data_IF_120858991082
#
_entry.id   IF_120858991082
#
_cell.length_a   1.000
_cell.length_b   1.000
_cell.length_c   1.000
_cell.angle_alpha   90.00
_cell.angle_beta   90.00
_cell.angle_gamma   90.00
#
_symmetry.space_group_name_H-M   'P 1'
#
loop_
_entity.id
_entity.type
_entity.pdbx_description
1 polymer ?
#
# COMPACT_ATOMS: atom_id res chain seq x y z
N UNK A 1 -25.60 -10.99 -18.23
CA UNK A 1 -25.82 -12.32 -19.85
C UNK A 1 -24.75 -13.05 -19.52
N UNK A 2 -25.37 -14.31 -19.14
CA UNK A 2 -25.03 -15.53 -18.40
C UNK A 2 -24.22 -16.22 -19.86
N UNK A 3 -23.02 -16.15 -19.78
CA UNK A 3 -22.86 -16.95 -20.81
C UNK A 3 -23.40 -17.96 -21.34
N UNK A 4 -23.53 -18.18 -22.79
CA UNK A 4 -24.52 -19.07 -23.03
C UNK A 4 -24.19 -20.21 -22.91
N UNK A 5 -24.52 -21.21 -22.39
CA UNK A 5 -23.55 -22.87 -22.58
C UNK A 5 -23.88 -23.06 -23.87
N UNK A 6 -22.89 -23.30 -24.84
CA UNK A 6 -22.01 -23.33 -26.32
C UNK A 6 -21.40 -22.35 -27.30
N UNK A 7 -20.93 -20.79 -26.26
CA UNK A 7 -19.82 -20.70 -26.27
C UNK A 7 -18.37 -20.53 -26.90
N UNK A 8 -18.09 -21.20 -27.83
CA UNK A 8 -16.66 -20.81 -28.31
C UNK A 8 -15.50 -20.40 -27.88
N UNK A 9 -16.35 -19.26 -28.01
CA UNK A 9 -14.99 -17.86 -27.78
C UNK A 9 -16.00 -16.54 -27.39
N UNK A 10 -15.13 -15.93 -26.42
CA UNK A 10 -16.10 -14.69 -26.04
C UNK A 10 -14.89 -13.42 -26.41
N UNK A 11 -15.16 -12.20 -26.07
CA UNK A 11 -14.40 -10.85 -26.07
C UNK A 11 -13.96 -10.32 -24.92
N UNK A 12 -12.94 -10.58 -24.56
CA UNK A 12 -12.27 -10.33 -23.35
C UNK A 12 -12.46 -9.05 -22.72
N UNK A 13 -12.88 -7.83 -23.11
CA UNK A 13 -13.06 -6.77 -22.69
C UNK A 13 -14.74 -7.07 -21.77
N UNK A 14 -16.00 -7.57 -22.62
CA UNK A 14 -16.83 -7.97 -22.29
C UNK A 14 -16.76 -9.05 -20.99
N UNK A 15 -15.96 -9.90 -21.12
CA UNK A 15 -15.70 -11.15 -19.71
C UNK A 15 -15.49 -9.75 -18.86
N UNK A 16 -14.69 -9.49 -19.08
CA UNK A 16 -14.45 -8.63 -17.81
C UNK A 16 -15.33 -7.84 -17.10
N UNK A 17 -15.38 -6.62 -17.99
CA UNK A 17 -16.42 -5.91 -17.76
C UNK A 17 -17.93 -6.73 -16.65
N UNK A 18 -18.04 -7.84 -17.20
CA UNK A 18 -18.96 -8.89 -16.59
C UNK A 18 -18.53 -8.66 -15.44
N UNK A 19 -17.42 -9.65 -15.07
CA UNK A 19 -16.32 -9.55 -13.54
C UNK A 19 -16.34 -8.90 -12.86
N UNK A 20 -15.99 -7.45 -13.17
CA UNK A 20 -15.98 -6.41 -12.52
C UNK A 20 -17.49 -5.88 -12.58
N UNK A 21 -18.92 -6.31 -12.80
CA UNK A 21 -20.42 -5.76 -12.53
C UNK A 21 -20.18 -7.02 -11.30
N UNK A 22 -20.54 -8.38 -11.42
CA UNK A 22 -20.41 -9.26 -10.86
C UNK A 22 -19.54 -8.84 -9.34
N UNK A 23 -18.35 -8.39 -9.49
CA UNK A 23 -17.93 -7.94 -7.79
C UNK A 23 -17.98 -6.84 -7.42
N UNK A 24 -18.72 -5.45 -8.27
CA UNK A 24 -19.38 -4.29 -7.53
C UNK A 24 -20.65 -4.92 -6.77
N UNK A 25 -21.43 -5.64 -7.76
CA UNK A 25 -22.52 -5.69 -7.46
C UNK A 25 -22.78 -7.06 -5.53
N UNK A 26 -21.53 -7.44 -6.03
CA UNK A 26 -21.59 -8.44 -4.68
C UNK A 26 -21.92 -9.91 -4.77
N UNK A 27 -22.53 -10.01 -6.41
CA UNK A 27 -23.08 -11.51 -6.92
C UNK A 27 -21.54 -12.54 -6.48
N UNK A 28 -20.27 -12.06 -6.98
CA UNK A 28 -18.95 -12.69 -6.67
C UNK A 28 -18.45 -12.18 -5.58
N UNK A 29 -18.29 -13.08 -4.77
CA UNK A 29 -17.79 -13.02 -3.09
C UNK A 29 -16.40 -13.26 -3.41
N UNK A 30 -15.70 -12.90 -1.42
CA UNK A 30 -14.43 -13.67 -1.11
C UNK A 30 -14.70 -15.30 -0.63
N UNK A 31 -13.53 -16.38 -0.43
CA UNK A 31 -13.71 -17.41 -0.23
C UNK A 31 -14.76 -17.20 1.37
N UNK A 32 -14.49 -16.41 2.47
CA UNK A 32 -15.45 -16.57 3.65
C UNK A 32 -16.83 -15.61 3.41
N UNK A 33 -17.23 -15.46 2.07
CA UNK A 33 -18.60 -15.09 1.73
C UNK A 33 -19.06 -13.30 1.90
N UNK A 34 -17.68 -12.89 2.35
CA UNK A 34 -17.67 -11.65 2.16
C UNK A 34 -17.80 -10.79 1.02
N UNK A 35 -18.61 -9.25 0.69
CA UNK A 35 -18.38 -8.72 -0.58
C UNK A 35 -17.34 -8.00 -0.48
N UNK A 36 -16.85 -7.72 -1.74
CA UNK A 36 -14.80 -7.27 -2.16
C UNK A 36 -15.39 -5.51 -1.80
N UNK A 37 -14.27 -5.65 -1.19
CA UNK A 37 -13.73 -3.55 -0.97
C UNK A 37 -14.33 -3.28 -2.46
N UNK A 38 -14.48 -1.91 -2.35
CA UNK A 38 -14.32 -1.20 -3.59
C UNK A 38 -13.41 -0.54 -4.06
N UNK A 39 -12.12 -0.81 -3.07
CA UNK A 39 -10.94 -0.54 -4.07
C UNK A 39 -10.22 -1.87 -4.40
N UNK A 40 -10.88 -2.60 -4.58
CA UNK A 40 -10.88 -4.22 -5.24
C UNK A 40 -11.29 -3.72 -6.53
N UNK A 41 -12.62 -3.74 -6.62
CA UNK A 41 -12.75 -3.20 -8.27
C UNK A 41 -12.76 -2.14 -8.76
N UNK A 42 -12.00 -0.98 -8.24
CA UNK A 42 -11.65 0.20 -8.67
C UNK A 42 -10.14 -0.61 -9.16
N UNK A 43 -9.44 -1.21 -8.57
CA UNK A 43 -7.82 -1.99 -9.69
C UNK A 43 -8.39 -2.72 -10.02
N UNK A 44 -9.45 -3.70 -10.77
CA UNK A 44 -9.84 -4.18 -11.71
C UNK A 44 -10.18 -3.16 -13.07
N UNK A 45 -11.34 -1.98 -12.44
CA UNK A 45 -11.44 -1.05 -13.50
C UNK A 45 -10.10 -0.89 -14.01
N UNK A 46 -9.33 -0.64 -13.33
CA UNK A 46 -7.67 0.35 -13.72
C UNK A 46 -7.14 -0.79 -14.95
N UNK A 47 -7.30 -1.82 -14.64
CA UNK A 47 -6.54 -3.08 -15.12
C UNK A 47 -7.52 -2.68 -16.56
N UNK A 48 -8.56 -2.90 -16.24
CA UNK A 48 -9.65 -3.34 -18.14
C UNK A 48 -9.04 -1.74 -19.17
N UNK A 49 -9.26 -0.55 -18.33
CA UNK A 49 -8.46 0.48 -19.15
C UNK A 49 -7.34 0.81 -19.66
N UNK A 50 -6.42 -0.26 -19.25
CA UNK A 50 -4.92 -0.48 -19.79
C UNK A 50 -5.12 -1.54 -21.00
N UNK A 51 -6.31 -2.55 -20.42
CA UNK A 51 -6.52 -3.63 -21.62
C UNK A 51 -7.08 -2.79 -22.79
N UNK A 52 -8.24 -2.02 -22.40
CA UNK A 52 -8.61 -1.05 -23.84
C UNK A 52 -7.71 -0.88 -24.73
N UNK A 53 -6.99 0.30 -23.55
CA UNK A 53 -5.76 1.30 -24.27
C UNK A 53 -4.90 0.55 -24.97
N UNK A 54 -4.42 -0.79 -24.69
CA UNK A 54 -3.90 -1.59 -25.59
C UNK A 54 -4.29 -2.00 -26.76
N UNK A 55 -5.95 -2.80 -26.58
CA UNK A 55 -6.55 -3.12 -27.64
C UNK A 55 -6.84 -1.88 -29.07
N UNK A 56 -6.83 -0.88 -28.63
CA UNK A 56 -7.08 0.43 -29.34
C UNK A 56 -5.31 0.44 -29.90
N UNK A 57 -4.48 1.17 -29.36
CA UNK A 57 -3.11 1.04 -29.96
C UNK A 57 -3.00 -0.18 -30.74
N UNK A 58 -2.90 -1.35 -30.36
CA UNK A 58 -2.53 -2.72 -31.01
C UNK A 58 -3.74 -3.13 -32.49
N UNK A 59 -4.99 -2.36 -32.44
CA UNK A 59 -5.77 -2.73 -33.40
C UNK A 59 -6.53 -4.28 -33.08
N UNK A 60 -6.42 -4.81 -32.56
CA UNK A 60 -6.46 -5.84 -32.24
C UNK A 60 -7.50 -6.27 -30.78
N UNK A 61 -8.41 -7.17 -31.08
CA UNK A 61 -9.64 -7.43 -30.12
C UNK A 61 -9.01 -8.92 -29.61
N UNK A 62 -8.77 -8.94 -28.45
CA UNK A 62 -8.61 -10.06 -27.59
C UNK A 62 -9.69 -10.75 -26.93
N UNK A 63 -9.68 -12.35 -27.93
CA UNK A 63 -10.54 -13.17 -27.54
C UNK A 63 -10.14 -14.33 -26.46
N UNK A 64 -11.18 -14.61 -25.85
CA UNK A 64 -10.78 -16.06 -24.83
C UNK A 64 -11.65 -16.82 -25.67
N UNK A 65 -10.79 -18.06 -25.03
CA UNK A 65 -11.04 -19.52 -26.20
C UNK A 65 -11.33 -20.73 -24.98
N UNK A 66 -12.44 -20.71 -24.92
CA UNK A 66 -12.70 -22.36 -24.32
C UNK A 66 -11.78 -23.89 -25.03
N UNK A 67 -10.51 -24.20 -23.96
CA UNK A 67 -9.85 -25.46 -24.23
C UNK A 67 -10.68 -26.74 -24.31
N UNK A 68 -11.67 -26.72 -23.61
CA UNK A 68 -12.18 -27.80 -23.67
C UNK A 68 -12.87 -28.30 -25.22
N UNK A 69 -12.70 -27.12 -26.20
CA UNK A 69 -13.55 -27.23 -27.57
C UNK A 69 -12.36 -27.10 -28.44
N UNK A 70 -11.53 -27.16 -28.56
CA UNK A 70 -10.37 -27.10 -28.54
C UNK A 70 -9.71 -28.40 -29.40
N UNK A 71 -8.58 -28.54 -30.73
CA UNK A 71 -7.71 -29.78 -30.78
C UNK A 71 -6.31 -29.00 -30.33
N UNK A 72 -5.60 -30.18 -29.92
CA UNK A 72 -4.48 -29.94 -29.50
C UNK A 72 -3.50 -28.54 -30.14
N UNK A 73 -3.54 -29.11 -31.37
CA UNK A 73 -2.48 -28.04 -32.37
C UNK A 73 -3.45 -26.56 -31.84
N UNK A 74 -4.64 -26.63 -31.91
CA UNK A 74 -5.29 -24.95 -31.56
C UNK A 74 -5.30 -24.58 -30.10
N UNK A 75 -5.08 -25.50 -28.97
CA UNK A 75 -4.49 -25.21 -27.90
C UNK A 75 -2.98 -24.50 -28.05
N UNK A 76 -2.33 -25.54 -28.63
CA UNK A 76 -0.70 -24.90 -28.67
C UNK A 76 -0.92 -23.60 -29.06
N UNK A 77 -1.58 -23.01 -30.81
CA UNK A 77 -1.84 -21.73 -31.04
C UNK A 77 -2.22 -21.01 -29.99
N UNK A 78 -2.88 -20.93 -29.33
CA UNK A 78 -3.88 -20.41 -28.15
C UNK A 78 -2.80 -19.49 -27.33
N UNK A 79 -1.67 -21.11 -26.78
CA UNK A 79 -1.01 -20.32 -25.79
C UNK A 79 0.26 -19.62 -26.25
N UNK A 80 0.48 -20.17 -27.87
CA UNK A 80 1.78 -19.10 -28.24
C UNK A 80 0.89 -17.58 -28.54
N UNK A 81 -0.55 -17.19 -28.77
CA UNK A 81 -0.87 -15.81 -28.77
C UNK A 81 -0.82 -14.99 -27.58
N UNK A 82 -1.40 -16.30 -26.50
CA UNK A 82 -1.26 -15.28 -25.08
C UNK A 82 -0.16 -14.86 -24.73
N UNK A 83 1.12 -15.51 -25.16
CA UNK A 83 2.55 -15.33 -24.61
C UNK A 83 2.84 -14.31 -25.38
N UNK A 84 2.15 -13.76 -26.48
CA UNK A 84 2.53 -12.67 -27.33
C UNK A 84 1.76 -11.76 -27.31
N UNK A 85 0.67 -12.01 -26.53
CA UNK A 85 0.15 -10.63 -26.16
C UNK A 85 0.88 -10.26 -24.41
N UNK A 86 0.82 -11.42 -23.62
CA UNK A 86 1.44 -10.86 -22.43
C UNK A 86 3.18 -9.94 -22.63
N UNK A 87 4.07 -10.50 -23.62
CA UNK A 87 4.77 -9.62 -24.03
C UNK A 87 4.77 -8.69 -24.05
N UNK A 88 3.78 -8.26 -25.79
CA UNK A 88 3.52 -7.01 -26.12
C UNK A 88 2.89 -6.12 -25.04
N UNK A 89 1.74 -6.58 -24.40
CA UNK A 89 1.05 -5.70 -23.45
C UNK A 89 2.20 -5.28 -22.01
N UNK A 90 2.92 -6.21 -21.93
CA UNK A 90 4.52 -5.67 -20.60
C UNK A 90 5.18 -4.57 -21.87
N UNK A 91 5.39 -4.73 -22.91
CA UNK A 91 5.77 -3.57 -23.70
C UNK A 91 5.18 -2.28 -23.62
N UNK A 92 3.90 -2.58 -23.44
CA UNK A 92 3.02 -1.67 -24.01
C UNK A 92 3.04 -0.65 -22.66
N UNK A 93 2.69 -1.44 -21.50
CA UNK A 93 2.27 -0.94 -20.14
C UNK A 93 3.94 -0.54 -19.30
N UNK A 94 4.97 -0.76 -19.87
CA UNK A 94 6.57 0.09 -19.64
C UNK A 94 6.55 1.27 -20.84
N UNK A 95 6.34 1.40 -21.73
CA UNK A 95 6.25 2.74 -22.70
C UNK A 95 5.54 3.89 -21.59
N UNK A 96 4.16 3.07 -21.08
CA UNK A 96 2.90 4.50 -20.71
C UNK A 96 3.58 4.35 -18.96
N UNK A 97 4.28 4.74 -18.36
CA UNK A 97 4.95 5.00 -17.13
C UNK A 97 5.51 3.75 -16.45
N UNK A 98 5.39 2.70 -16.77
CA UNK A 98 5.97 1.23 -16.00
C UNK A 98 7.28 1.65 -15.72
N UNK A 99 7.86 1.88 -14.36
CA UNK A 99 9.05 1.97 -13.61
C UNK A 99 9.28 0.62 -12.64
N UNK A 100 8.54 -0.36 -12.74
CA UNK A 100 8.81 -1.36 -11.66
C UNK A 100 7.79 -2.70 -12.26
N UNK A 101 8.92 -3.57 -11.54
CA UNK A 101 7.83 -4.97 -12.19
C UNK A 101 6.55 -5.18 -11.05
N UNK A 102 6.62 -4.62 -9.87
CA UNK A 102 5.77 -4.11 -9.03
C UNK A 102 4.26 -3.94 -10.01
N UNK A 103 4.58 -3.04 -10.80
CA UNK A 103 3.03 -2.28 -11.51
C UNK A 103 2.64 -3.37 -12.36
N UNK A 104 3.75 -4.05 -13.18
CA UNK A 104 3.35 -5.00 -13.76
C UNK A 104 2.64 -6.21 -13.13
N UNK A 105 3.49 -6.36 -11.77
CA UNK A 105 3.14 -7.73 -11.19
C UNK A 105 1.51 -7.50 -11.01
N UNK A 106 0.84 -6.32 -10.73
CA UNK A 106 -0.37 -5.29 -10.18
C UNK A 106 -1.56 -5.92 -11.48
N UNK A 107 -1.35 -5.59 -12.41
CA UNK A 107 -1.95 -5.74 -13.63
C UNK A 107 -2.36 -7.58 -13.84
N UNK A 108 -1.04 -8.17 -13.68
CA UNK A 108 -0.99 -9.52 -13.89
C UNK A 108 -1.55 -10.55 -12.98
N UNK A 109 -1.73 -9.89 -11.76
CA UNK A 109 -2.65 -10.31 -10.82
C UNK A 109 -4.24 -10.51 -11.00
N UNK A 110 -4.42 -9.10 -11.51
CA UNK A 110 -5.71 -9.06 -11.51
C UNK A 110 -6.27 -10.13 -13.26
N UNK A 111 -5.22 -10.01 -13.66
CA UNK A 111 -5.91 -10.78 -14.98
C UNK A 111 -5.86 -12.33 -14.07
N UNK A 112 -4.48 -12.87 -13.78
CA UNK A 112 -5.05 -14.09 -13.34
C UNK A 112 -6.14 -14.19 -12.26
N UNK A 113 -6.71 -13.45 -11.31
CA UNK A 113 -7.70 -13.53 -10.80
C UNK A 113 -8.94 -13.73 -11.05
N UNK A 114 -9.33 -12.70 -12.74
CA UNK A 114 -10.36 -12.49 -13.54
C UNK A 114 -10.54 -14.04 -13.94
N UNK A 115 -9.44 -14.56 -15.00
CA UNK A 115 -9.35 -16.56 -15.70
C UNK A 115 -9.32 -17.29 -14.91
N UNK A 116 -9.37 -17.12 -13.49
CA UNK A 116 -9.50 -17.82 -12.43
C UNK A 116 -10.90 -18.29 -12.29
N UNK A 117 -11.59 -16.94 -12.64
CA UNK A 117 -13.01 -16.78 -11.92
C UNK A 117 -13.84 -17.46 -13.19
N UNK A 118 -13.12 -17.19 -14.26
CA UNK A 118 -13.85 -17.71 -15.52
C UNK A 118 -13.58 -19.41 -15.44
N UNK A 119 -12.78 -20.01 -14.86
CA UNK A 119 -12.46 -21.40 -14.64
C UNK A 119 -13.55 -21.90 -13.49
N UNK A 120 -13.79 -21.05 -12.43
CA UNK A 120 -14.16 -21.83 -11.22
C UNK A 120 -16.15 -21.21 -11.02
N UNK A 121 -16.30 -20.55 -11.88
CA UNK A 121 -17.34 -19.62 -11.98
C UNK A 121 -18.38 -20.01 -13.09
N UNK A 122 -17.44 -20.22 -13.83
CA UNK A 122 -18.55 -20.77 -15.52
C UNK A 122 -18.26 -21.41 -16.53
N UNK A 123 -17.04 -22.82 -15.78
CA UNK A 123 -16.07 -23.85 -15.99
C UNK A 123 -15.59 -23.87 -17.09
N UNK A 124 -15.19 -22.58 -17.45
CA UNK A 124 -14.28 -22.58 -19.10
C UNK A 124 -12.94 -23.22 -18.83
N UNK A 125 -12.26 -23.98 -19.70
CA UNK A 125 -11.11 -24.62 -19.63
C UNK A 125 -10.08 -23.67 -20.53
N UNK A 126 -9.16 -22.79 -19.65
CA UNK A 126 -8.43 -22.12 -19.77
C UNK A 126 -6.74 -23.35 -20.23
N UNK A 127 -6.81 -23.98 -19.85
CA UNK A 127 -5.29 -25.35 -19.76
C UNK A 127 -4.13 -24.28 -18.75
N UNK A 128 -3.09 -23.52 -19.57
CA UNK A 128 -1.61 -23.10 -19.05
C UNK A 128 -1.83 -21.47 -19.01
N UNK A 129 -2.99 -20.83 -19.60
CA UNK A 129 -2.88 -19.42 -19.29
C UNK A 129 -2.73 -18.76 -18.70
N UNK A 130 -3.63 -18.90 -17.49
CA UNK A 130 -3.66 -18.41 -16.04
C UNK A 130 -2.51 -18.43 -15.44
N UNK A 131 -1.35 -19.39 -15.93
CA UNK A 131 0.08 -19.74 -15.29
C UNK A 131 0.98 -18.93 -15.92
N UNK A 132 1.18 -18.39 -17.38
CA UNK A 132 1.80 -17.69 -18.31
C UNK A 132 1.93 -16.19 -17.45
N UNK A 133 0.91 -15.71 -17.04
CA UNK A 133 0.54 -14.04 -15.98
C UNK A 133 1.31 -14.65 -14.74
N UNK A 134 2.74 -14.73 -14.53
CA UNK A 134 3.53 -14.60 -13.38
C UNK A 134 3.87 -12.99 -12.86
N UNK A 135 3.52 -13.21 -11.45
CA UNK A 135 3.75 -12.04 -10.62
C UNK A 135 4.98 -12.15 -10.40
N UNK A 136 5.71 -10.72 -10.23
CA UNK A 136 7.38 -10.54 -10.01
C UNK A 136 6.84 -9.68 -9.34
N UNK A 137 7.25 -10.13 -7.74
CA UNK A 137 7.32 -9.06 -6.43
C UNK A 137 8.62 -8.73 -6.04
N UNK A 138 9.16 -7.20 -6.22
CA UNK A 138 10.05 -6.66 -6.15
C UNK A 138 10.03 -6.02 -4.17
N UNK A 139 11.14 -6.10 -3.37
CA UNK A 139 11.30 -5.82 -1.92
C UNK A 139 11.43 -4.36 -2.52
N UNK A 140 10.61 -3.17 -1.73
CA UNK A 140 10.57 -2.42 -1.98
C UNK A 140 11.60 -1.39 -0.95
N UNK A 141 12.05 -0.55 -1.07
CA UNK A 141 12.67 0.08 0.64
C UNK A 141 12.10 0.46 1.08
N UNK A 142 12.02 0.78 2.51
CA UNK A 142 11.34 1.34 3.43
C UNK A 142 12.00 2.57 3.70
N UNK A 143 11.30 3.77 3.12
CA UNK A 143 11.47 5.19 3.29
C UNK A 143 10.86 5.81 4.99
N UNK A 144 11.47 5.85 6.14
CA UNK A 144 10.67 6.38 7.09
C UNK A 144 11.33 7.55 7.64
N UNK A 145 10.50 8.45 7.90
CA UNK A 145 10.84 9.53 8.40
C UNK A 145 11.31 9.77 9.66
N UNK A 146 12.62 9.86 10.08
CA UNK A 146 13.38 9.97 11.28
C UNK A 146 12.98 10.30 12.26
N UNK A 147 13.41 10.39 13.59
CA UNK A 147 12.57 10.47 14.95
C UNK A 147 12.99 11.78 15.12
N UNK A 148 14.66 12.53 14.91
CA UNK A 148 14.84 14.19 14.58
C UNK A 148 14.32 14.88 13.97
N UNK A 149 13.56 14.61 12.87
CA UNK A 149 12.69 15.28 12.03
C UNK A 149 11.26 15.43 12.09
N UNK A 150 10.78 14.12 12.76
CA UNK A 150 9.33 14.53 13.56
C UNK A 150 9.36 15.54 15.20
N UNK A 151 10.43 15.62 16.24
CA UNK A 151 10.68 16.00 17.22
C UNK A 151 10.86 17.28 16.43
N UNK A 152 11.58 17.80 15.34
CA UNK A 152 11.83 19.07 14.64
C UNK A 152 10.06 19.62 14.36
N UNK A 153 9.52 18.91 13.51
CA UNK A 153 8.20 19.45 13.43
C UNK A 153 7.44 19.49 14.49
N UNK A 154 7.50 18.91 15.28
CA UNK A 154 6.68 19.39 16.71
C UNK A 154 7.20 20.66 17.66
N UNK A 155 8.59 21.01 18.11
CA UNK A 155 9.15 21.97 18.74
C UNK A 155 9.61 22.75 18.11
N UNK A 156 9.45 22.56 16.97
CA UNK A 156 10.15 23.89 15.85
C UNK A 156 9.13 25.70 15.64
N UNK A 157 8.84 26.45 16.27
CA UNK A 157 7.85 27.29 16.31
C UNK A 157 8.03 28.24 15.02
N UNK A 158 9.64 27.86 14.89
CA UNK A 158 9.69 29.34 13.86
C UNK A 158 9.13 28.86 12.79
N UNK A 159 9.12 27.37 12.41
CA UNK A 159 8.84 26.43 10.95
C UNK A 159 7.00 26.36 10.95
N UNK A 160 6.54 26.58 12.50
CA UNK A 160 5.35 26.58 12.41
C UNK A 160 4.81 28.07 12.18
N UNK A 161 5.19 29.50 12.69
CA UNK A 161 4.90 30.14 12.24
C UNK A 161 4.90 30.62 11.09
N UNK A 162 5.72 30.07 9.64
CA UNK A 162 5.67 30.23 8.66
C UNK A 162 5.00 29.00 7.71
N UNK A 163 4.30 28.10 8.30
CA UNK A 163 3.34 27.13 7.62
C UNK A 163 2.11 27.75 7.42
N UNK A 164 1.67 27.85 5.76
CA UNK A 164 0.39 28.03 5.89
C UNK A 164 -0.98 27.63 6.56
N UNK A 165 -2.08 27.84 7.02
CA UNK A 165 -2.83 26.77 7.49
C UNK A 165 -3.35 25.90 7.44
N UNK A 166 -3.22 25.50 5.67
CA UNK A 166 -3.04 24.07 5.34
C UNK A 166 -2.05 22.95 5.51
N UNK A 167 -0.53 23.80 5.34
CA UNK A 167 -0.03 23.15 5.82
C UNK A 167 0.17 23.05 7.46
N UNK A 168 -0.18 23.72 8.54
CA UNK A 168 -0.61 23.30 9.64
C UNK A 168 -1.06 22.38 9.98
N UNK A 169 -2.46 22.17 9.31
CA UNK A 169 -3.56 20.86 9.31
C UNK A 169 -2.77 19.64 9.16
N UNK A 170 -1.74 19.57 7.44
CA UNK A 170 -1.05 18.36 7.13
C UNK A 170 0.02 17.93 8.41
N UNK A 171 0.68 18.88 8.82
CA UNK A 171 2.07 18.79 9.98
C UNK A 171 1.40 18.16 11.31
N UNK A 172 0.05 18.65 11.74
CA UNK A 172 -0.73 17.95 12.83
C UNK A 172 -1.75 16.63 12.46
N UNK A 173 -2.03 16.52 11.02
CA UNK A 173 -2.56 14.95 10.95
C UNK A 173 -0.98 14.53 10.54
N UNK A 174 0.01 14.50 10.48
CA UNK A 174 1.22 13.93 9.98
C UNK A 174 2.20 13.43 11.44
N UNK A 175 2.07 13.89 12.54
CA UNK A 175 2.23 14.29 13.45
C UNK A 175 1.54 12.57 14.34
N UNK A 176 0.09 13.33 14.67
CA UNK A 176 -0.93 11.76 14.97
C UNK A 176 -0.41 10.74 14.45
N UNK A 177 -0.35 10.71 12.72
CA UNK A 177 -0.42 9.77 12.02
C UNK A 177 0.73 8.97 12.57
N UNK A 178 2.20 9.55 12.86
CA UNK A 178 3.12 9.19 13.14
C UNK A 178 3.72 8.83 14.23
N UNK A 179 2.26 9.18 15.43
CA UNK A 179 2.24 8.58 17.03
C UNK A 179 1.19 7.62 17.09
N UNK A 180 0.43 7.25 16.05
CA UNK A 180 -0.57 6.22 16.31
C UNK A 180 -0.12 5.11 15.50
N UNK A 181 0.03 5.45 14.62
CA UNK A 181 0.85 4.19 13.75
C UNK A 181 -0.29 3.71 12.83
N UNK A 182 -1.66 4.66 12.82
CA UNK A 182 -2.93 4.42 11.92
C UNK A 182 -2.81 4.08 10.30
N UNK A 183 -4.03 3.26 9.96
CA UNK A 183 -3.65 3.53 8.58
C UNK A 183 -4.44 4.71 7.98
N UNK A 184 -4.25 5.31 7.07
CA UNK A 184 -4.63 6.68 6.46
C UNK A 184 -5.98 6.65 6.54
N UNK A 185 -6.81 6.02 6.38
CA UNK A 185 -8.32 5.99 5.89
C UNK A 185 -8.87 5.87 7.83
N UNK A 186 -8.39 4.76 8.58
CA UNK A 186 -8.58 5.05 9.66
C UNK A 186 -7.94 6.50 10.57
N UNK A 187 -7.14 7.01 10.40
CA UNK A 187 -6.43 8.18 11.29
C UNK A 187 -7.65 9.59 10.55
N UNK A 188 -7.96 9.21 9.51
CA UNK A 188 -9.13 10.43 9.19
C UNK A 188 -10.32 10.58 9.24
N UNK A 189 -10.92 9.12 9.86
CA UNK A 189 -12.05 8.85 10.37
C UNK A 189 -12.36 9.04 11.68
N UNK A 190 -11.29 9.57 12.17
CA UNK A 190 -11.37 9.81 13.86
C UNK A 190 -12.24 10.64 14.50
N UNK A 191 -13.06 10.40 15.54
CA UNK A 191 -14.25 10.86 15.81
C UNK A 191 -14.15 11.11 17.68
N UNK A 192 -14.30 11.95 18.27
CA UNK A 192 -14.20 12.18 19.64
C UNK A 192 -14.67 11.16 20.03
N UNK A 193 -15.90 10.16 20.18
CA UNK A 193 -16.46 8.77 20.52
C UNK A 193 -15.16 8.15 20.34
N UNK A 194 -13.98 8.20 19.53
CA UNK A 194 -12.80 6.94 19.83
C UNK A 194 -11.76 7.57 21.14
N UNK A 195 -12.33 8.15 21.71
CA UNK A 195 -11.02 8.54 22.92
C UNK A 195 -11.84 8.12 23.98
N UNK A 196 -11.14 7.42 25.15
CA UNK A 196 -11.47 6.88 26.60
C UNK A 196 -10.46 7.18 27.37
N UNK A 197 -10.95 7.66 28.10
CA UNK A 197 -9.86 8.45 29.49
C UNK A 197 -10.32 6.75 30.01
N UNK A 198 -8.97 6.52 31.22
CA UNK A 198 -8.74 5.62 32.03
C UNK A 198 -7.92 6.15 32.96
N UNK A 199 -8.22 6.58 34.21
CA UNK A 199 -7.59 7.33 35.20
C UNK A 199 -7.13 8.75 34.34
N UNK A 200 -5.84 9.09 35.14
CA UNK A 200 -5.13 10.06 34.28
C UNK A 200 -4.59 9.74 33.00
N UNK A 201 -4.77 8.63 31.92
CA UNK A 201 -4.61 8.19 30.56
C UNK A 201 -5.56 8.41 29.70
N UNK A 202 -5.63 8.98 28.66
CA UNK A 202 -6.12 9.11 27.33
C UNK A 202 -5.73 7.96 26.57
N UNK A 203 -6.64 7.17 25.88
CA UNK A 203 -6.34 6.29 24.85
C UNK A 203 -7.67 6.68 23.68
N UNK A 204 -7.00 6.01 22.63
CA UNK A 204 -7.66 6.14 21.40
C UNK A 204 -8.07 4.78 21.01
N UNK A 205 -9.44 4.48 20.98
CA UNK A 205 -10.42 2.91 20.64
C UNK A 205 -10.67 2.85 19.61
N UNK A 206 -10.35 2.48 18.37
CA UNK A 206 -10.56 2.10 17.10
C UNK A 206 -10.60 0.78 16.83
N UNK A 207 -11.93 0.25 15.50
CA UNK A 207 -11.47 -1.00 15.29
C UNK A 207 -11.38 -0.50 13.82
N UNK A 208 -10.71 -1.29 13.65
CA UNK A 208 -9.54 -1.28 11.84
C UNK A 208 -10.74 -1.52 10.80
N UNK A 209 -10.67 -0.43 9.72
CA UNK A 209 -11.36 -0.97 9.03
C UNK A 209 -11.31 -1.97 7.74
N UNK A 210 -9.87 -2.21 7.42
CA UNK A 210 -9.24 -3.10 7.15
C UNK A 210 -9.32 -4.55 7.73
N UNK A 211 -9.14 -4.73 8.88
CA UNK A 211 -8.83 -6.03 9.49
C UNK A 211 -10.50 -6.32 10.56
N UNK A 212 -11.35 -5.24 11.15
CA UNK A 212 -11.75 -5.47 11.69
C UNK A 212 -11.46 -5.84 13.50
N UNK A 213 -9.92 -5.54 13.52
CA UNK A 213 -8.84 -5.30 14.60
C UNK A 213 -9.19 -4.07 15.70
N UNK A 214 -9.88 -4.13 17.11
CA UNK A 214 -9.99 -2.79 17.91
C UNK A 214 -8.70 -2.85 18.43
N UNK A 215 -8.14 -1.90 18.26
CA UNK A 215 -6.58 -1.08 18.64
C UNK A 215 -7.01 -0.10 19.72
N UNK A 216 -6.46 -0.10 21.08
CA UNK A 216 -6.30 0.86 21.64
C UNK A 216 -5.31 1.24 22.25
N UNK A 217 -5.07 2.65 21.84
CA UNK A 217 -3.55 3.34 22.17
C UNK A 217 -3.30 4.52 22.95
N UNK A 218 -2.14 4.40 23.69
CA UNK A 218 -2.60 5.79 24.74
C UNK A 218 -2.12 7.02 23.68
N UNK A 219 -2.24 7.92 23.94
CA UNK A 219 -2.12 9.41 23.62
C UNK A 219 -1.30 10.12 24.44
N UNK A 220 0.12 10.81 23.56
CA UNK A 220 0.52 11.48 24.57
C UNK A 220 -0.53 12.93 24.93
N UNK A 221 0.09 13.59 25.29
CA UNK A 221 -0.56 14.95 25.16
C UNK A 221 -0.48 15.88 24.64
N UNK A 222 0.69 16.18 23.54
CA UNK A 222 0.85 17.22 22.45
C UNK A 222 -0.85 16.61 21.00
N UNK A 223 -0.72 14.80 21.21
CA UNK A 223 -1.63 14.47 20.51
C UNK A 223 -3.10 15.39 20.82
N UNK A 224 -3.18 15.03 22.33
CA UNK A 224 -4.69 15.98 22.81
C UNK A 224 -4.75 17.19 22.55
N UNK A 225 -3.99 17.78 22.34
CA UNK A 225 -3.43 19.62 22.16
C UNK A 225 -3.95 19.61 20.55
N UNK A 226 -3.07 18.83 20.02
CA UNK A 226 -4.16 18.72 18.29
C UNK A 226 -5.64 18.88 18.15
N UNK A 227 -5.97 17.27 19.01
CA UNK A 227 -7.12 17.68 18.81
C UNK A 227 -8.13 18.65 19.21
N UNK A 228 -7.29 19.22 20.34
CA UNK A 228 -8.42 20.32 20.46
C UNK A 228 -8.50 21.96 20.08
N UNK A 229 -7.72 21.77 19.32
CA UNK A 229 -7.55 22.52 17.96
C UNK A 229 -8.36 22.83 16.79
N UNK A 230 -8.94 21.14 16.70
CA UNK A 230 -10.58 21.34 15.73
C UNK A 230 -11.78 20.90 16.35
N UNK A 231 -11.88 21.11 17.84
CA UNK A 231 -12.81 20.67 18.68
C UNK A 231 -13.63 21.65 18.25
N UNK A 232 -13.87 22.84 17.27
CA UNK A 232 -15.38 23.35 16.88
C UNK A 232 -15.87 22.64 15.96
N UNK A 233 -14.84 22.26 14.76
CA UNK A 233 -15.47 21.52 13.36
C UNK A 233 -15.89 20.08 13.60
N UNK A 234 -16.82 20.22 14.91
CA UNK A 234 -17.84 19.12 14.81
C UNK A 234 -17.49 17.92 15.51
N UNK A 235 -17.97 16.69 15.12
CA UNK A 235 -17.52 15.23 15.84
C UNK A 235 -15.63 15.00 15.64
N UNK A 236 -15.28 15.46 14.17
CA UNK A 236 -14.47 14.83 14.04
C UNK A 236 -13.17 15.42 14.99
N UNK A 237 -11.93 14.59 15.00
CA UNK A 237 -10.72 14.95 16.09
C UNK A 237 -9.89 15.58 15.21
N UNK A 238 -9.49 15.44 13.56
CA UNK A 238 -9.12 15.98 12.71
C UNK A 238 -9.86 16.99 11.64
N UNK A 239 -8.60 17.57 10.92
CA UNK A 239 -9.53 18.31 9.44
C UNK A 239 -9.77 17.23 8.46
N UNK A 240 -11.10 16.96 7.76
CA UNK A 240 -11.34 16.36 6.53
C UNK A 240 -10.43 16.35 5.44
N UNK A 241 -9.83 16.22 5.13
CA UNK A 241 -8.96 15.70 3.52
C UNK A 241 -8.98 14.90 2.96
N UNK A 242 -9.16 14.76 1.54
CA UNK A 242 -8.55 13.45 0.59
C UNK A 242 -7.43 12.69 1.33
N UNK A 243 -7.33 12.17 0.99
CA UNK A 243 -5.66 11.03 1.11
C UNK A 243 -4.84 11.78 0.29
N UNK A 244 -5.09 12.46 -1.18
CA UNK A 244 -4.50 12.71 -1.97
C UNK A 244 -4.31 14.03 -2.07
N UNK A 245 -5.25 15.02 -1.57
CA UNK A 245 -4.49 16.21 -0.98
C UNK A 245 -3.67 16.46 -0.01
N UNK A 246 -3.48 15.48 1.29
CA UNK A 246 -2.87 15.32 2.20
C UNK A 246 -1.78 14.86 2.02
N UNK A 247 -1.22 13.90 0.47
CA UNK A 247 0.19 13.38 0.33
C UNK A 247 0.65 14.51 -0.67
N UNK A 248 0.26 15.28 -1.08
CA UNK A 248 0.53 16.78 -1.58
C UNK A 248 1.60 17.72 -0.75
N UNK A 249 -0.12 18.05 0.35
CA UNK A 249 0.36 18.66 1.33
C UNK A 249 1.52 18.44 2.39
N UNK A 250 1.71 16.70 2.41
CA UNK A 250 2.69 16.53 2.83
C UNK A 250 4.47 16.61 2.42
N UNK A 251 4.18 16.68 1.12
CA UNK A 251 5.61 16.73 0.73
C UNK A 251 5.63 18.23 0.49
N UNK A 252 4.93 19.23 0.49
CA UNK A 252 5.11 21.02 0.72
C UNK A 252 5.52 21.00 2.17
N UNK A 253 4.94 20.22 3.03
CA UNK A 253 5.54 20.50 4.18
C UNK A 253 6.69 20.12 4.49
N UNK A 254 7.22 18.57 3.84
CA UNK A 254 8.53 18.31 3.76
C UNK A 254 9.11 19.21 3.51
N UNK A 255 8.71 19.95 2.40
CA UNK A 255 9.90 20.52 1.26
C UNK A 255 10.26 22.22 2.62
N UNK A 256 9.00 22.71 3.23
CA UNK A 256 8.84 23.74 3.75
C UNK A 256 9.88 23.80 5.01
N UNK A 257 9.63 22.75 5.94
CA UNK A 257 10.59 21.75 7.01
C UNK A 257 12.68 21.43 6.11
N UNK A 258 12.52 21.64 4.70
CA UNK A 258 13.65 21.83 4.54
C UNK A 258 14.34 20.17 4.47
N UNK A 259 13.86 19.49 4.22
CA UNK A 259 13.90 17.49 3.83
C UNK A 259 14.22 17.85 2.45
N UNK A 260 15.07 18.45 1.66
CA UNK A 260 15.37 18.72 0.15
C UNK A 260 16.43 17.90 -0.29
N UNK A 261 17.30 17.27 0.59
CA UNK A 261 18.42 16.28 -0.33
C UNK A 261 18.17 15.24 -0.81
N UNK A 262 18.98 15.01 -2.07
CA UNK A 262 18.52 14.07 -2.54
C UNK A 262 19.03 12.78 -2.26
N UNK A 263 17.28 11.88 -3.00
CA UNK A 263 17.42 10.20 -2.74
C UNK A 263 17.33 9.65 -3.80
N UNK A 264 18.43 9.06 -3.95
CA UNK A 264 18.60 7.65 -4.76
C UNK A 264 17.43 6.39 -4.97
N UNK A 265 16.32 6.43 -5.70
CA UNK A 265 15.74 5.52 -5.25
C UNK A 265 15.55 4.15 -6.78
N UNK A 266 16.09 2.94 -6.11
CA UNK A 266 16.19 2.42 -6.66
C UNK A 266 15.13 1.22 -7.12
N UNK A 267 14.87 0.42 -8.21
CA UNK A 267 13.66 -0.53 -8.55
C UNK A 267 13.81 -1.29 -9.69
N UNK A 268 13.10 -2.45 -9.43
CA UNK A 268 13.57 -3.88 -10.71
C UNK A 268 12.65 -3.44 -11.69
N UNK A 269 13.10 -3.61 -12.38
CA UNK A 269 12.53 -3.49 -14.19
C UNK A 269 13.52 -5.31 -14.73
N UNK A 270 12.86 -5.76 -15.06
CA UNK A 270 12.75 -7.65 -16.27
C UNK A 270 14.04 -7.83 -14.67
N UNK A 271 13.88 -7.93 -13.30
CA UNK A 271 14.55 -8.81 -12.39
C UNK A 271 16.03 -7.80 -11.88
N UNK A 272 16.60 -6.74 -12.97
CA UNK A 272 17.64 -6.17 -12.57
C UNK A 272 16.97 -5.28 -11.93
N UNK A 273 18.15 -4.34 -11.03
CA UNK A 273 17.58 -2.73 -10.45
C UNK A 273 18.20 -1.95 -11.19
N UNK A 274 17.13 -1.29 -11.04
CA UNK A 274 17.73 0.46 -11.90
C UNK A 274 17.30 1.60 -11.18
N UNK A 275 18.07 2.70 -11.53
CA UNK A 275 18.18 3.68 -11.13
C UNK A 275 16.81 4.98 -11.43
N UNK A 276 15.62 5.38 -10.48
CA UNK A 276 14.79 5.84 -10.91
C UNK A 276 15.08 7.28 -10.46
N UNK A 277 14.77 8.61 -11.15
CA UNK A 277 14.63 9.71 -11.66
C UNK A 277 13.11 10.05 -11.76
N UNK A 278 13.21 11.07 -10.73
CA UNK A 278 11.90 12.45 -10.62
C UNK A 278 11.63 12.25 -12.15
N UNK A 279 12.82 13.33 -12.72
CA UNK A 279 12.40 13.80 -14.36
C UNK A 279 13.92 12.99 -14.75
N UNK A 280 12.63 11.84 -15.73
CA UNK A 280 14.03 11.00 -16.38
C UNK A 280 15.08 11.93 -17.27
N UNK A 281 14.26 12.75 -17.72
CA UNK A 281 15.13 13.78 -18.81
C UNK A 281 16.71 14.32 -18.72
N UNK A 282 16.08 15.03 -17.39
CA UNK A 282 16.96 15.69 -16.74
C UNK A 282 17.79 15.07 -15.53
N UNK A 283 17.31 13.21 -15.50
CA UNK A 283 18.37 12.79 -14.51
C UNK A 283 17.95 13.67 -13.33
N UNK A 284 16.91 13.79 -12.50
CA UNK A 284 16.59 14.49 -11.61
C UNK A 284 16.55 13.66 -10.54
N UNK A 285 16.90 13.50 -9.68
CA UNK A 285 16.71 12.67 -8.05
C UNK A 285 15.63 13.09 -7.67
N UNK A 286 15.14 12.23 -6.60
CA UNK A 286 13.81 12.32 -5.80
C UNK A 286 14.61 13.33 -4.87
N UNK A 287 13.69 14.61 -4.03
CA UNK A 287 14.18 14.65 -2.54
C UNK A 287 13.56 14.23 -1.88
N UNK A 288 13.69 13.91 -0.75
CA UNK A 288 13.32 12.80 0.82
C UNK A 288 11.93 13.78 0.96
N UNK A 289 11.78 15.09 0.62
CA UNK A 289 10.36 15.36 0.96
C UNK A 289 9.18 14.79 0.11
N UNK A 290 9.98 14.23 -1.58
CA UNK A 290 9.30 14.30 -2.70
C UNK A 290 8.85 12.85 -2.32
N UNK A 291 9.24 12.20 -1.19
CA UNK A 291 8.95 10.66 -0.84
C UNK A 291 8.02 10.61 -0.19
N UNK A 292 7.40 11.88 0.46
CA UNK A 292 6.86 11.86 2.38
C UNK A 292 5.21 11.49 1.40
N UNK A 293 4.50 10.64 2.59
CA UNK A 293 2.91 10.36 1.70
C UNK A 293 2.17 9.70 3.47
N UNK A 294 0.95 9.43 3.22
CA UNK A 294 0.29 9.35 4.30
C UNK A 294 0.57 7.86 5.36
N UNK A 295 1.05 7.19 4.42
CA UNK A 295 1.44 6.01 4.12
C UNK A 295 2.94 5.51 5.37
N UNK A 296 3.70 6.49 4.72
CA UNK A 296 5.05 6.84 5.58
C UNK A 296 4.74 7.36 7.36
N UNK A 297 3.95 7.94 7.70
CA UNK A 297 3.19 8.03 8.52
C UNK A 297 3.54 6.60 9.94
N UNK A 298 2.74 5.85 9.22
CA UNK A 298 2.44 4.81 9.69
C UNK A 298 3.64 3.65 9.78
N UNK A 299 4.41 3.83 8.29
CA UNK A 299 5.94 3.22 8.63
C UNK A 299 7.04 4.05 9.82
N UNK A 300 7.01 5.32 9.52
CA UNK A 300 7.86 5.93 10.85
C UNK A 300 7.51 5.34 11.70
N UNK A 301 6.00 5.80 12.35
CA UNK A 301 5.58 4.86 13.57
C UNK A 301 6.11 3.05 13.90
N UNK A 302 5.71 2.38 13.41
CA UNK A 302 6.25 1.18 13.65
C UNK A 302 7.81 1.02 13.38
N UNK A 303 9.02 1.72 12.49
CA UNK A 303 9.83 1.66 12.97
C UNK A 303 10.73 2.01 14.06
N UNK A 304 9.63 3.21 14.53
CA UNK A 304 10.41 3.96 15.50
C UNK A 304 10.03 3.33 17.09
N UNK A 305 8.83 2.30 16.93
CA UNK A 305 8.75 1.70 18.26
C UNK A 305 9.33 0.50 18.47
N UNK A 306 9.68 0.03 17.17
CA UNK A 306 10.84 -1.19 17.27
C UNK A 306 12.28 -0.79 17.65
N UNK A 307 12.60 0.10 16.82
CA UNK A 307 13.96 0.84 17.03
C UNK A 307 14.13 1.28 18.92
N UNK A 308 12.55 1.86 19.59
CA UNK A 308 12.93 1.76 20.87
C UNK A 308 13.03 0.59 21.89
N UNK A 309 12.68 -0.50 21.08
CA UNK A 309 13.44 -1.63 21.93
C UNK A 309 11.90 -1.97 22.18
N UNK A 310 10.67 -1.51 21.78
CA UNK A 310 9.37 -2.70 21.77
C UNK A 310 9.57 -3.79 21.16
N UNK A 311 8.50 -4.81 21.87
CA UNK A 311 8.53 -6.10 21.46
C UNK A 311 7.36 -6.07 20.25
N UNK A 312 8.07 -7.05 19.07
CA UNK A 312 7.25 -6.63 18.08
C UNK A 312 5.69 -7.33 18.38
N UNK A 313 4.94 -8.51 19.06
CA UNK A 313 3.75 -8.80 19.02
C UNK A 313 3.17 -7.30 19.86
N UNK A 314 3.86 -6.55 20.35
CA UNK A 314 3.03 -5.27 20.99
C UNK A 314 2.95 -3.99 19.95
N UNK A 315 4.20 -4.23 19.07
CA UNK A 315 3.96 -3.06 17.55
C UNK A 315 2.88 -3.90 17.20
N UNK A 316 2.73 -5.02 16.73
CA UNK A 316 1.45 -5.46 16.18
C UNK A 316 -0.18 -5.15 16.30
N UNK A 317 0.05 -5.59 17.69
CA UNK A 317 -1.33 -5.44 18.67
C UNK A 317 -1.66 -3.07 18.49
N UNK A 318 -0.32 -2.85 18.79
CA UNK A 318 -1.11 -1.30 18.37
C UNK A 318 -1.11 -0.91 17.07
N UNK A 319 -0.64 -1.79 15.80
CA UNK A 319 -0.58 -1.03 14.39
C UNK A 319 -1.50 -2.16 13.68
N UNK A 320 -2.03 -2.85 14.15
CA UNK A 320 -3.18 -3.85 13.85
C UNK A 320 -2.95 -4.75 12.62
N UNK A 321 -1.29 -5.27 12.84
CA UNK A 321 -1.21 -5.98 12.06
C UNK A 321 -1.94 -7.62 12.35
N UNK A 322 -1.69 -8.14 11.50
CA UNK A 322 -1.91 -10.21 11.71
C UNK A 322 -0.74 -10.75 12.25
N UNK A 323 -0.58 -11.86 13.32
CA UNK A 323 0.56 -12.63 13.08
C UNK A 323 1.46 -12.81 12.33
N UNK A 324 0.95 -13.29 11.38
CA UNK A 324 1.82 -13.67 10.40
C UNK A 324 1.78 -12.81 9.20
N UNK A 325 1.55 -11.69 9.49
CA UNK A 325 1.77 -10.63 7.92
C UNK A 325 2.97 -10.58 8.25
N UNK A 326 3.38 -10.54 6.33
CA UNK A 326 4.77 -10.70 5.79
C UNK A 326 4.82 -9.23 5.57
N UNK A 327 4.02 -8.62 5.57
CA UNK A 327 4.16 -6.63 5.39
C UNK A 327 4.96 -6.04 6.42
N UNK A 328 4.15 -6.82 7.77
CA UNK A 328 5.44 -6.59 9.39
C UNK A 328 6.62 -6.49 9.06
N UNK A 329 6.76 -7.90 8.71
CA UNK A 329 8.59 -8.33 8.59
C UNK A 329 9.53 -7.07 8.16
N UNK A 330 8.66 -6.85 6.99
CA UNK A 330 9.34 -5.17 6.29
C UNK A 330 9.68 -4.02 6.89
N UNK A 331 9.09 -4.30 8.43
CA UNK A 331 9.42 -3.13 9.64
C UNK A 331 10.44 -3.57 10.01
N UNK A 332 10.83 -4.78 10.39
CA UNK A 332 11.90 -5.14 11.06
C UNK A 332 13.21 -5.37 10.14
N UNK A 333 13.49 -4.34 9.27
CA UNK A 333 14.57 -4.38 8.64
C UNK A 333 15.66 -3.69 10.09
N UNK A 334 15.71 -4.87 10.80
CA UNK A 334 17.00 -4.42 12.13
C UNK A 334 17.97 -3.94 11.47
N UNK A 335 18.38 -2.54 11.48
CA UNK A 335 19.59 -1.87 10.96
C UNK A 335 20.94 -2.65 11.64
N UNK A 336 22.22 -2.64 11.12
CA UNK A 336 22.73 -3.47 11.78
C UNK A 336 23.13 -2.93 12.84
N UNK A 337 23.15 -1.36 12.91
CA UNK A 337 23.72 -0.75 14.18
C UNK A 337 22.60 -0.88 15.73
N UNK A 338 21.55 -1.59 15.37
CA UNK A 338 20.63 -2.05 16.08
C UNK A 338 20.62 -2.96 16.79
N UNK A 339 21.02 -4.46 16.03
CA UNK A 339 21.42 -5.62 15.87
C UNK A 339 22.93 -6.07 16.55
N UNK A 340 24.05 -4.92 16.24
CA UNK A 340 25.34 -5.07 17.11
C UNK A 340 24.93 -4.08 18.59
N UNK A 341 24.03 -3.37 18.74
CA UNK A 341 23.72 -2.16 20.02
C UNK A 341 22.86 -3.28 20.80
N UNK A 342 21.78 -4.28 20.69
CA UNK A 342 21.06 -5.17 21.43
C UNK A 342 22.06 -6.93 21.48
N UNK A 343 23.34 -7.02 20.72
CA UNK A 343 23.55 -7.95 21.09
C UNK A 343 24.76 -7.16 21.62
N UNK A 344 25.47 -5.44 21.65
CA UNK A 344 26.28 -5.55 23.02
C UNK A 344 25.25 -5.42 24.11
N UNK A 345 24.46 -5.52 24.26
CA UNK A 345 23.96 -5.11 25.68
C UNK A 345 23.39 -6.75 26.47
N UNK A 346 23.40 -7.67 25.73
CA UNK A 346 23.48 -8.85 25.81
C UNK A 346 24.97 -9.70 26.24
N UNK A 347 26.31 -8.87 25.78
CA UNK A 347 27.37 -9.52 26.18
C UNK A 347 27.49 -8.49 27.37
N UNK A 348 27.07 -7.54 27.35
CA UNK A 348 27.23 -6.74 29.01
C UNK A 348 26.43 -7.22 29.76
N UNK A 349 25.49 -8.01 30.01
CA UNK A 349 24.65 -8.91 30.37
C UNK A 349 25.86 -10.17 31.50
N UNK A 350 26.09 -10.61 30.53
CA UNK A 350 27.12 -11.55 30.34
C UNK A 350 28.59 -11.62 31.48
N UNK A 351 28.80 -10.77 30.69
CA UNK A 351 30.56 -9.68 31.92
C UNK A 351 30.15 -9.45 33.29
N UNK A 352 28.52 -8.55 33.68
CA UNK A 352 28.75 -8.50 35.04
C UNK A 352 28.55 -9.38 36.02
N UNK A 353 29.45 -9.10 36.87
CA UNK A 353 30.31 -10.42 38.28
C UNK A 353 28.75 -10.44 38.88
N UNK A 354 27.87 -11.66 39.34
CA UNK A 354 26.99 -11.57 40.26
C UNK A 354 27.37 -11.49 41.67
N UNK A 355 26.69 -10.21 41.58
CA UNK A 355 26.68 -9.70 43.23
C UNK A 355 26.24 -10.84 44.23
N UNK A 356 26.90 -11.16 45.12
CA UNK A 356 26.99 -11.98 45.96
C UNK A 356 25.85 -11.49 46.93
N UNK A 357 24.63 -11.83 46.98
CA UNK A 357 23.70 -11.25 48.14
C UNK A 357 24.53 -12.27 49.39
#
# INVERSE_FOLDING_TARGET
MASRPGATQLPFVQAFEQFIHESASGLRRKPDGTKLLSGSVQNYRATLEKIKAFQIECGTDLLLHDHHRLSLKQVERENARWKRFIRRFSEFLRRHNVRSDNYLGFHFKHLKTFLRYLEVAHGWELGNIPRLFFVRKEPVPIVVVPLYRIRSLLQDHGLLQRLSPELRQARDIFLVGCSTGLRVSDLLSLQRSNLEQTGSATYLVIASRKTGSLLRIPLPAYVLEIFRRYRSRGNRLLPHISNSCLNKRLKLLGEAAGWTEPHILWRNRDGRPRMVFKDPTNKTHFRFCDLITSHKMRRSAISMLLASGMAEYLVRKISGHAPNSAEFFRYVDISQDQLDTETLKFYALLEEKPTLK
#
